data_IF_997573483923
#
_entry.id   IF_997573483923
#
_cell.length_a   1.000
_cell.length_b   1.000
_cell.length_c   1.000
_cell.angle_alpha   90.00
_cell.angle_beta   90.00
_cell.angle_gamma   90.00
#
_symmetry.space_group_name_H-M   'P 1'
#
loop_
_entity.id
_entity.type
_entity.pdbx_description
1 polymer ?
#
# COMPACT_ATOMS: atom_id res chain seq x y z
N UNK A 1 -12.11 20.81 16.95
CA UNK A 1 -11.96 20.25 17.71
C UNK A 1 -11.93 18.61 17.02
N UNK A 2 -11.01 17.67 17.51
CA UNK A 2 -11.23 15.89 17.33
C UNK A 2 -11.74 15.00 18.11
N UNK A 3 -12.86 14.44 17.28
CA UNK A 3 -13.58 13.03 18.71
C UNK A 3 -12.42 11.80 17.82
N UNK A 4 -11.75 11.42 18.46
CA UNK A 4 -11.33 9.63 18.57
C UNK A 4 -12.60 8.95 19.29
N UNK A 5 -13.71 8.31 18.26
CA UNK A 5 -14.92 8.11 18.47
C UNK A 5 -14.52 5.94 18.75
N UNK A 6 -13.29 5.76 18.65
CA UNK A 6 -12.92 4.32 19.08
C UNK A 6 -11.50 3.89 19.44
N UNK A 7 -11.30 4.88 20.27
CA UNK A 7 -9.97 5.14 21.09
C UNK A 7 -9.14 4.38 21.45
N UNK A 8 -9.62 3.45 22.14
CA UNK A 8 -9.15 2.50 22.40
C UNK A 8 -7.93 2.38 23.70
N UNK A 9 -6.74 1.85 23.80
CA UNK A 9 -5.98 2.64 24.47
C UNK A 9 -5.50 3.97 24.51
N UNK A 10 -5.80 4.87 23.50
CA UNK A 10 -5.41 6.17 23.20
C UNK A 10 -4.38 6.53 22.15
N UNK A 11 -3.92 5.60 21.56
CA UNK A 11 -2.81 5.67 20.48
C UNK A 11 -2.68 7.12 19.92
N UNK A 12 -4.23 6.75 18.90
CA UNK A 12 -4.76 8.13 18.59
C UNK A 12 -4.60 9.61 19.05
N UNK A 13 -5.01 9.56 20.14
CA UNK A 13 -5.35 10.58 20.86
C UNK A 13 -3.97 11.07 21.78
N UNK A 14 -2.65 10.06 21.93
CA UNK A 14 -1.57 10.90 22.13
C UNK A 14 -0.62 11.48 21.19
N UNK A 15 -1.09 10.83 19.37
CA UNK A 15 -0.50 11.53 18.55
C UNK A 15 -1.40 12.72 18.53
N UNK A 16 -2.56 12.93 18.51
CA UNK A 16 -3.28 14.57 18.12
C UNK A 16 -3.77 15.33 19.44
N UNK A 17 -3.33 15.38 20.69
CA UNK A 17 -3.11 16.20 21.60
C UNK A 17 -2.13 16.82 21.53
N UNK A 18 -1.24 17.03 20.75
CA UNK A 18 -0.20 17.96 20.53
C UNK A 18 -0.66 18.79 19.21
N UNK A 19 -1.54 18.27 18.43
CA UNK A 19 -2.17 19.93 17.01
C UNK A 19 -3.21 19.79 17.15
N UNK A 20 -3.85 19.10 17.80
CA UNK A 20 -5.60 19.32 17.82
C UNK A 20 -5.92 20.51 19.12
N UNK A 21 -6.17 21.59 18.69
CA UNK A 21 -6.64 22.44 19.63
C UNK A 21 -7.83 21.68 21.38
N UNK A 22 -8.62 20.57 20.71
CA UNK A 22 -9.11 20.19 21.78
C UNK A 22 -9.37 18.57 21.12
N UNK A 23 -8.97 17.34 22.31
CA UNK A 23 -9.06 16.33 21.50
C UNK A 23 -10.34 15.39 22.58
N UNK A 24 -11.17 14.65 22.04
CA UNK A 24 -11.86 14.01 22.88
C UNK A 24 -11.70 12.20 22.50
N UNK A 25 -11.54 11.33 23.51
CA UNK A 25 -11.85 9.98 22.77
C UNK A 25 -12.88 9.29 23.85
N UNK A 26 -13.53 8.49 22.85
CA UNK A 26 -14.55 7.12 22.97
C UNK A 26 -14.28 5.82 22.74
N UNK A 27 -14.55 4.92 24.06
CA UNK A 27 -15.03 3.74 23.76
C UNK A 27 -15.98 2.82 24.47
N UNK A 28 -16.32 1.98 23.64
CA UNK A 28 -17.68 1.11 24.06
C UNK A 28 -17.20 -0.21 25.44
N UNK A 29 -15.93 -0.37 25.09
CA UNK A 29 -15.10 -1.08 26.00
C UNK A 29 -14.46 -0.22 27.44
N UNK A 30 -14.61 -0.36 28.71
CA UNK A 30 -14.44 0.26 29.82
C UNK A 30 -13.27 0.18 30.03
N UNK A 31 -12.84 -1.24 30.19
CA UNK A 31 -11.45 -2.19 30.33
C UNK A 31 -10.08 -0.96 29.21
N UNK A 32 -10.47 -1.00 28.07
CA UNK A 32 -10.17 -0.01 26.98
C UNK A 32 -9.57 1.54 27.46
N UNK A 33 -10.51 2.01 27.83
CA UNK A 33 -10.62 3.23 28.64
C UNK A 33 -10.46 3.51 29.74
N UNK A 34 -10.06 2.47 30.39
CA UNK A 34 -9.34 2.29 31.84
C UNK A 34 -7.60 1.96 31.63
N UNK A 35 -7.26 1.86 30.49
CA UNK A 35 -6.06 2.45 29.80
C UNK A 35 -5.76 2.73 28.81
N UNK A 36 -6.59 3.98 28.48
CA UNK A 36 -6.29 5.38 27.79
C UNK A 36 -6.45 5.84 28.55
N UNK A 37 -7.27 6.06 29.88
CA UNK A 37 -7.12 7.30 30.95
C UNK A 37 -5.19 7.08 31.66
N UNK A 38 -5.10 6.01 31.53
CA UNK A 38 -3.87 5.95 32.02
C UNK A 38 -2.27 6.21 31.16
N UNK A 39 -2.94 5.88 29.88
CA UNK A 39 -1.93 6.49 28.74
C UNK A 39 -1.74 7.93 28.32
N UNK A 40 -2.53 8.51 28.34
CA UNK A 40 -3.18 9.82 27.89
C UNK A 40 -4.21 10.67 29.29
N UNK A 41 -3.54 11.22 30.43
CA UNK A 41 -4.48 11.58 31.36
C UNK A 41 -5.07 13.02 31.01
N UNK A 42 -4.44 13.30 30.14
CA UNK A 42 -5.12 15.22 29.74
C UNK A 42 -5.63 15.10 28.94
N UNK A 43 -6.53 14.14 28.26
CA UNK A 43 -7.49 13.75 27.33
C UNK A 43 -8.90 13.59 28.22
N UNK A 44 -10.30 14.23 27.70
CA UNK A 44 -11.40 14.27 28.18
C UNK A 44 -11.41 12.34 27.58
N UNK A 45 -12.45 11.80 28.15
CA UNK A 45 -12.87 10.37 27.92
C UNK A 45 -13.95 9.96 27.75
N UNK A 46 -15.03 9.10 27.73
CA UNK A 46 -16.01 8.88 27.52
C UNK A 46 -16.65 7.57 27.11
N UNK A 47 -17.19 6.89 27.96
CA UNK A 47 -17.77 5.26 27.33
C UNK A 47 -18.98 5.91 26.36
N UNK A 48 -19.02 5.06 25.06
CA UNK A 48 -19.66 5.53 24.12
C UNK A 48 -19.58 4.47 22.93
N UNK A 49 -20.64 4.10 22.34
CA UNK A 49 -20.66 3.00 20.96
C UNK A 49 -20.60 4.26 19.71
N UNK A 50 -19.40 3.93 19.36
CA UNK A 50 -19.00 4.71 17.96
C UNK A 50 -20.65 4.94 17.10
N UNK A 51 -21.03 3.74 17.04
CA UNK A 51 -21.94 3.46 16.07
C UNK A 51 -23.90 4.48 16.76
N UNK A 52 -23.36 5.45 17.67
CA UNK A 52 -24.75 6.29 18.22
C UNK A 52 -23.68 8.21 18.50
N UNK A 53 -23.50 8.73 17.57
CA UNK A 53 -22.37 9.72 17.43
C UNK A 53 -22.48 10.42 19.08
N UNK A 54 -21.58 10.84 20.02
CA UNK A 54 -22.07 11.61 21.16
C UNK A 54 -21.61 13.27 21.24
N UNK A 55 -20.90 13.81 20.17
CA UNK A 55 -20.03 15.10 19.64
C UNK A 55 -20.98 15.42 18.42
N UNK A 56 -21.10 16.50 18.26
CA UNK A 56 -20.85 17.61 17.41
C UNK A 56 -20.18 18.69 16.84
N UNK A 57 -20.22 19.18 15.73
CA UNK A 57 -18.99 20.26 15.14
C UNK A 57 -17.49 19.89 15.62
N UNK A 58 -17.18 18.36 15.18
CA UNK A 58 -15.90 17.51 15.62
C UNK A 58 -15.45 17.11 13.86
N UNK A 59 -14.16 17.03 13.87
CA UNK A 59 -13.51 15.81 12.65
C UNK A 59 -13.76 14.57 14.17
N UNK A 60 -13.90 13.75 12.87
CA UNK A 60 -14.14 12.26 14.28
C UNK A 60 -13.15 11.15 13.29
N UNK A 61 -12.67 10.32 14.26
CA UNK A 61 -11.64 9.56 13.95
C UNK A 61 -12.04 8.15 14.26
N UNK A 62 -12.04 7.64 13.52
CA UNK A 62 -13.01 6.07 13.49
C UNK A 62 -11.48 4.92 13.36
N UNK A 63 -10.99 4.25 14.13
CA UNK A 63 -10.39 2.81 13.67
C UNK A 63 -11.28 1.28 14.40
N UNK A 64 -12.46 1.11 13.33
CA UNK A 64 -12.80 -0.14 13.51
C UNK A 64 -11.49 -1.20 13.75
N UNK A 65 -11.99 -2.00 14.76
CA UNK A 65 -11.26 -3.60 15.01
C UNK A 65 -11.82 -4.67 13.79
N UNK A 66 -10.29 -5.02 12.96
CA UNK A 66 -10.61 -6.10 11.93
C UNK A 66 -11.44 -7.50 13.03
N UNK A 67 -12.11 -8.41 12.54
CA UNK A 67 -12.94 -10.10 12.81
C UNK A 67 -11.78 -10.63 12.24
N UNK A 68 -11.25 -11.02 13.30
CA UNK A 68 -10.01 -12.17 13.21
C UNK A 68 -11.17 -13.72 12.52
N UNK A 69 -10.81 -13.55 11.05
CA UNK A 69 -11.59 -14.53 10.27
C UNK A 69 -10.73 -14.67 9.27
N UNK A 70 -10.29 -15.80 8.65
CA UNK A 70 -9.37 -16.14 7.57
C UNK A 70 -9.55 -16.26 6.00
N UNK A 71 -10.56 -15.14 5.58
CA UNK A 71 -10.85 -15.18 4.48
C UNK A 71 -9.53 -14.23 3.32
N UNK A 72 -9.10 -14.46 1.83
CA UNK A 72 -8.56 -14.16 1.60
C UNK A 72 -8.71 -12.57 1.33
N UNK A 73 -10.09 -12.26 0.94
CA UNK A 73 -10.21 -10.74 0.51
C UNK A 73 -11.02 -10.54 1.55
N UNK A 74 -11.04 -9.10 2.50
CA UNK A 74 -11.93 -8.82 3.45
C UNK A 74 -13.19 -7.78 3.25
N UNK A 75 -14.33 -8.39 3.75
CA UNK A 75 -15.59 -7.75 3.42
C UNK A 75 -15.25 -6.73 4.52
N UNK A 76 -15.59 -5.40 4.00
CA UNK A 76 -15.79 -4.14 4.71
C UNK A 76 -16.82 -4.02 6.02
N UNK A 77 -17.86 -5.02 5.85
CA UNK A 77 -18.98 -4.98 7.04
C UNK A 77 -18.52 -5.73 8.36
N UNK A 78 -17.22 -7.00 7.73
CA UNK A 78 -16.45 -7.82 8.88
C UNK A 78 -15.79 -6.45 9.98
N UNK A 79 -15.87 -5.32 9.90
CA UNK A 79 -14.99 -4.39 10.92
C UNK A 79 -16.20 -4.58 12.09
N UNK A 80 -15.28 -3.91 13.16
CA UNK A 80 -16.57 -3.77 14.57
C UNK A 80 -15.68 -2.27 14.87
N UNK A 81 -17.05 -1.65 14.97
CA UNK A 81 -17.73 -1.65 14.13
C UNK A 81 -17.58 -1.62 12.83
N UNK A 82 -18.74 -1.94 12.02
CA UNK A 82 -19.31 -2.51 10.72
C UNK A 82 -18.98 -1.33 10.04
N UNK A 83 -18.38 -1.20 9.29
CA UNK A 83 -17.84 0.06 8.06
C UNK A 83 -18.55 0.58 7.64
N UNK A 84 -20.06 -0.03 6.98
CA UNK A 84 -21.15 0.14 6.42
C UNK A 84 -21.93 1.44 7.74
N UNK A 85 -22.41 0.70 9.13
CA UNK A 85 -22.83 1.30 9.84
C UNK A 85 -22.13 2.99 10.32
N UNK A 86 -21.16 2.69 9.99
CA UNK A 86 -20.17 3.92 10.59
C UNK A 86 -20.71 5.21 9.71
N UNK A 87 -20.14 4.68 7.99
CA UNK A 87 -20.65 5.18 7.38
C UNK A 87 -21.68 6.09 6.81
N UNK A 88 -22.89 5.28 7.56
CA UNK A 88 -24.00 5.70 8.16
C UNK A 88 -24.50 6.65 9.32
N UNK A 89 -23.77 6.41 9.99
CA UNK A 89 -24.15 6.89 11.58
C UNK A 89 -23.20 8.87 11.36
N UNK A 90 -22.10 8.67 10.27
CA UNK A 90 -21.20 9.70 10.02
C UNK A 90 -21.41 10.45 9.10
N UNK A 91 -22.80 10.34 8.22
CA UNK A 91 -22.88 10.85 6.61
C UNK A 91 -22.92 12.00 7.22
N UNK A 92 -21.84 13.08 5.79
CA UNK A 92 -22.12 14.42 6.51
C UNK A 92 -21.37 14.96 7.31
N UNK A 93 -20.41 14.12 7.78
CA UNK A 93 -19.49 14.68 8.85
C UNK A 93 -18.05 14.30 8.22
N UNK A 94 -17.02 15.44 8.70
CA UNK A 94 -16.47 15.51 8.83
C UNK A 94 -15.23 14.11 9.18
N UNK A 95 -14.55 13.22 8.61
CA UNK A 95 -14.42 11.77 9.37
C UNK A 95 -13.11 11.32 8.29
N UNK A 96 -12.02 10.59 9.40
CA UNK A 96 -11.30 9.51 8.81
C UNK A 96 -11.11 8.62 9.28
N UNK A 97 -11.28 7.43 8.72
CA UNK A 97 -11.59 5.71 8.77
C UNK A 97 -10.64 5.22 8.16
N UNK A 98 -9.39 4.73 9.41
CA UNK A 98 -8.35 3.74 9.08
C UNK A 98 -8.82 2.54 9.22
N UNK A 99 -8.27 1.81 7.95
CA UNK A 99 -8.47 0.68 7.73
C UNK A 99 -7.27 -0.16 7.39
N UNK A 100 -7.62 -1.10 7.03
CA UNK A 100 -6.62 -2.23 7.01
C UNK A 100 -5.93 -2.04 5.07
N UNK A 101 -4.78 -2.06 5.25
CA UNK A 101 -4.23 -1.67 3.70
C UNK A 101 -4.49 -2.54 2.50
N UNK A 102 -5.18 -3.86 2.84
CA UNK A 102 -6.35 -4.63 2.23
C UNK A 102 -7.37 -4.59 1.95
N UNK A 103 -8.12 -3.00 1.96
CA UNK A 103 -9.34 -2.60 1.64
C UNK A 103 -9.74 -2.74 0.12
N UNK A 104 -11.07 -3.37 0.08
CA UNK A 104 -10.92 -3.30 -1.50
C UNK A 104 -11.94 -2.30 -1.62
N UNK A 105 -11.62 -1.22 -2.78
CA UNK A 105 -11.62 0.69 -3.13
C UNK A 105 -13.30 0.17 -3.43
N UNK A 106 -13.29 -0.74 -4.79
CA UNK A 106 -14.65 -0.92 -5.25
C UNK A 106 -15.80 -1.57 -4.35
N UNK A 107 -15.57 -2.14 -2.69
CA UNK A 107 -16.83 -2.63 -2.16
C UNK A 107 -16.68 -1.57 -0.95
N UNK A 108 -15.80 -0.82 -0.67
CA UNK A 108 -16.24 0.31 -0.05
C UNK A 108 -16.98 1.65 -0.94
N UNK A 109 -16.45 1.91 -2.49
CA UNK A 109 -17.65 2.61 -3.40
C UNK A 109 -19.12 2.16 -3.56
N UNK A 110 -18.99 0.87 -2.98
CA UNK A 110 -20.50 0.28 -2.97
C UNK A 110 -21.32 0.40 -2.07
N UNK A 111 -20.47 0.94 -0.67
CA UNK A 111 -21.22 1.42 0.82
C UNK A 111 -21.82 2.97 0.40
N UNK A 112 -21.00 3.19 -0.36
CA UNK A 112 -21.88 4.82 -0.53
C UNK A 112 -20.02 6.03 -0.24
N UNK A 113 -19.13 5.20 0.27
CA UNK A 113 -18.04 6.06 0.39
C UNK A 113 -17.54 6.93 -0.88
N UNK A 114 -17.21 8.26 -1.03
CA UNK A 114 -17.49 8.90 -2.15
C UNK A 114 -15.74 9.63 -2.12
N UNK A 115 -15.66 9.80 -0.68
CA UNK A 115 -14.16 10.30 -0.69
C UNK A 115 -13.00 9.80 -0.81
N UNK A 116 -11.94 10.40 -0.65
CA UNK A 116 -10.09 9.97 -0.86
C UNK A 116 -10.16 8.72 -0.43
N UNK A 117 -9.51 7.82 -0.17
CA UNK A 117 -8.82 6.80 0.10
C UNK A 117 -7.28 6.78 -0.24
N UNK A 118 -6.44 7.44 1.39
CA UNK A 118 -5.22 7.36 1.47
C UNK A 118 -4.45 6.14 1.68
N UNK A 119 -3.24 5.78 0.88
CA UNK A 119 -2.72 4.74 1.49
C UNK A 119 -1.26 4.83 1.43
N UNK A 120 -0.82 4.24 3.10
CA UNK A 120 0.01 5.08 3.63
C UNK A 120 1.44 3.59 3.89
N UNK A 121 2.17 3.83 3.68
CA UNK A 121 3.79 2.86 3.55
C UNK A 121 4.76 4.07 4.44
N UNK A 122 5.32 2.87 5.32
CA UNK A 122 6.38 3.02 6.08
C UNK A 122 7.78 2.01 6.55
N UNK A 123 8.80 2.35 6.62
CA UNK A 123 9.18 1.30 6.89
C UNK A 123 10.09 -0.20 5.62
N UNK A 124 9.68 0.19 4.49
CA UNK A 124 9.31 -0.29 3.39
C UNK A 124 7.98 -1.33 3.21
N UNK A 125 6.85 -0.94 3.91
CA UNK A 125 5.67 -1.38 4.09
C UNK A 125 4.62 -0.79 3.73
N UNK A 126 3.70 -1.25 3.34
CA UNK A 126 2.20 -0.68 3.52
C UNK A 126 1.72 -1.20 4.97
N UNK A 127 1.41 0.19 5.52
CA UNK A 127 0.84 -0.13 7.00
C UNK A 127 -0.93 -0.02 7.20
N UNK A 128 -1.44 1.28 6.18
CA UNK A 128 -2.80 1.31 6.31
C UNK A 128 -3.34 1.86 5.04
N UNK A 129 -4.64 1.99 5.12
CA UNK A 129 -5.69 2.68 4.15
C UNK A 129 -6.48 3.62 5.13
N UNK A 130 -7.00 4.81 4.89
CA UNK A 130 -7.20 5.53 5.40
C UNK A 130 -8.31 6.15 4.22
N UNK A 131 -9.57 6.08 4.83
CA UNK A 131 -10.82 6.89 4.19
C UNK A 131 -10.60 8.41 4.34
N UNK A 132 -10.73 9.13 3.97
CA UNK A 132 -10.58 10.44 4.16
C UNK A 132 -12.39 10.87 3.77
N UNK A 133 -13.20 11.37 4.53
CA UNK A 133 -14.61 12.05 4.04
C UNK A 133 -14.15 12.94 3.12
N UNK A 134 -15.14 13.82 1.95
CA UNK A 134 -14.89 14.52 1.16
C UNK A 134 -14.57 15.99 2.06
N UNK A 135 -15.05 16.20 2.85
CA UNK A 135 -14.90 17.49 3.46
C UNK A 135 -13.33 17.47 3.69
N UNK A 136 -12.70 16.42 4.05
CA UNK A 136 -11.45 16.67 4.50
C UNK A 136 -10.67 16.35 3.52
N UNK A 137 -10.70 16.08 2.54
CA UNK A 137 -9.96 15.27 1.26
C UNK A 137 -9.77 16.71 0.32
N UNK A 138 -8.58 17.00 -0.65
CA UNK A 138 -8.82 17.70 -1.52
C UNK A 138 -9.20 17.87 -2.93
N UNK A 139 -10.19 18.59 -3.13
CA UNK A 139 -11.14 18.49 -4.58
C UNK A 139 -10.23 18.11 -5.34
N UNK A 140 -10.73 17.35 -5.84
CA UNK A 140 -10.48 16.55 -7.37
C UNK A 140 -10.05 15.22 -6.98
N UNK A 141 -9.17 14.74 -5.94
CA UNK A 141 -8.60 14.06 -5.39
C UNK A 141 -9.39 12.89 -4.52
N UNK A 142 -8.90 11.66 -5.41
CA UNK A 142 -10.05 10.31 -4.37
C UNK A 142 -8.90 9.29 -4.31
N UNK A 143 -7.67 9.15 -4.69
CA UNK A 143 -6.35 8.39 -4.08
C UNK A 143 -5.11 9.10 -3.64
N UNK A 144 -4.87 8.52 -2.76
CA UNK A 144 -3.44 9.31 -2.07
C UNK A 144 -2.65 7.81 -1.93
N UNK A 145 -1.47 7.63 -2.42
CA UNK A 145 -0.10 7.20 -1.88
C UNK A 145 0.76 8.00 -0.82
N UNK A 146 1.39 7.76 0.13
CA UNK A 146 2.15 8.41 0.95
C UNK A 146 3.05 7.65 1.27
N UNK A 147 4.33 7.44 0.94
CA UNK A 147 5.70 6.78 1.44
C UNK A 147 6.29 7.78 2.20
N UNK A 148 6.37 7.51 3.75
CA UNK A 148 6.64 8.10 4.58
C UNK A 148 8.05 8.41 4.95
N UNK A 149 8.80 6.75 4.47
CA UNK A 149 10.22 6.77 4.48
C UNK A 149 11.33 7.83 3.12
N UNK A 150 10.44 8.47 2.66
CA UNK A 150 10.92 9.44 1.17
C UNK A 150 10.20 10.97 1.42
N UNK A 151 9.09 10.78 2.28
CA UNK A 151 8.62 11.79 1.97
C UNK A 151 7.80 12.76 0.53
N UNK A 152 7.27 11.26 0.25
CA UNK A 152 7.26 10.97 -1.58
C UNK A 152 5.39 10.64 -1.24
N UNK A 153 4.50 11.55 -2.04
CA UNK A 153 3.05 11.75 -2.23
C UNK A 153 3.09 11.73 -3.61
N UNK A 154 1.96 10.96 -3.70
CA UNK A 154 1.31 11.09 -5.73
C UNK A 154 0.16 10.26 -5.11
N UNK A 155 -0.87 11.61 -5.95
CA UNK A 155 -2.52 11.39 -5.71
C UNK A 155 -2.56 10.83 -7.15
N UNK A 156 -4.27 10.94 -7.87
CA UNK A 156 -5.15 10.44 -9.09
C UNK A 156 -5.14 12.08 -9.49
N UNK A 157 -4.96 12.92 -9.23
CA UNK A 157 -4.87 13.94 -9.70
C UNK A 157 -3.24 14.60 -10.62
N UNK A 158 -2.93 13.82 -10.39
CA UNK A 158 -0.50 14.12 -10.90
C UNK A 158 -1.01 13.29 -12.42
N UNK A 159 -0.76 13.88 -13.11
CA UNK A 159 -0.49 13.32 -14.79
C UNK A 159 -0.59 11.93 -14.76
N UNK A 160 -0.94 10.80 -15.62
CA UNK A 160 -1.26 9.51 -15.53
C UNK A 160 -0.54 9.01 -16.84
N UNK A 161 0.01 9.57 -17.69
CA UNK A 161 0.61 9.66 -19.25
C UNK A 161 1.74 8.85 -19.61
N UNK A 162 1.61 7.41 -18.98
CA UNK A 162 2.52 6.33 -18.84
C UNK A 162 2.19 5.28 -19.98
N UNK A 163 3.22 5.33 -21.32
CA UNK A 163 3.23 4.35 -22.02
C UNK A 163 4.20 2.55 -21.22
N UNK A 164 3.55 2.09 -22.34
CA UNK A 164 3.61 0.25 -21.97
C UNK A 164 4.67 0.01 -23.08
N UNK A 165 6.15 -0.48 -22.93
CA UNK A 165 6.73 -0.45 -23.73
C UNK A 165 8.17 -1.66 -23.54
N UNK A 166 9.21 -1.85 -24.14
CA UNK A 166 10.28 -3.21 -23.70
C UNK A 166 10.83 -2.94 -22.45
N UNK A 167 11.51 -3.54 -21.87
CA UNK A 167 12.06 -3.46 -20.86
C UNK A 167 13.76 -2.03 -21.51
N UNK A 168 13.60 -0.91 -20.72
CA UNK A 168 14.93 0.06 -20.32
C UNK A 168 16.11 -0.54 -19.67
N UNK A 169 16.77 0.30 -19.76
CA UNK A 169 18.44 -0.06 -18.95
C UNK A 169 17.73 -0.93 -17.33
N UNK A 170 17.07 -0.09 -16.48
CA UNK A 170 16.31 -0.88 -15.08
C UNK A 170 15.34 -1.14 -15.25
N UNK A 171 14.76 -2.29 -14.36
CA UNK A 171 13.53 -2.35 -13.95
C UNK A 171 13.37 -1.98 -12.53
N UNK A 172 12.29 -0.88 -12.52
CA UNK A 172 12.19 -0.40 -11.10
C UNK A 172 10.35 -0.81 -10.20
N UNK A 173 10.40 -1.42 -9.18
CA UNK A 173 9.42 -1.93 -8.10
C UNK A 173 9.28 -0.66 -7.41
N UNK A 174 8.08 -0.15 -7.69
CA UNK A 174 7.40 1.16 -6.73
C UNK A 174 6.73 0.68 -5.87
N UNK A 175 6.86 1.26 -4.53
CA UNK A 175 6.62 1.05 -3.63
C UNK A 175 5.16 0.39 -3.16
N UNK A 176 4.95 -0.11 -2.29
CA UNK A 176 3.48 -1.15 -2.81
C UNK A 176 2.75 0.05 -1.86
N UNK A 177 2.63 1.19 -1.32
CA UNK A 177 1.47 1.77 -1.26
C UNK A 177 1.05 2.63 -2.61
N UNK A 178 1.90 2.84 -3.68
CA UNK A 178 1.97 3.62 -4.72
C UNK A 178 0.94 2.40 -5.70
N UNK A 179 1.10 1.14 -5.27
CA UNK A 179 0.70 0.08 -5.98
C UNK A 179 -0.21 -0.20 -5.60
N UNK A 180 -0.81 0.03 -4.54
CA UNK A 180 -2.18 -0.28 -3.85
C UNK A 180 -2.93 0.66 -3.82
N UNK A 181 -2.65 1.99 -3.52
CA UNK A 181 -3.40 3.03 -4.34
C UNK A 181 -4.00 3.14 -5.90
N UNK A 182 -3.02 2.23 -6.52
CA UNK A 182 -3.55 2.01 -8.12
C UNK A 182 -3.38 3.28 -8.99
N UNK A 183 -2.10 3.71 -8.08
CA UNK A 183 -1.27 4.67 -9.09
C UNK A 183 0.24 4.84 -9.32
N UNK A 184 0.27 3.67 -10.03
CA UNK A 184 1.66 3.09 -10.61
C UNK A 184 1.79 3.96 -12.11
N UNK A 185 0.61 4.63 -13.10
CA UNK A 185 0.93 5.44 -14.18
C UNK A 185 1.21 6.68 -13.70
N UNK A 186 0.69 7.23 -12.63
CA UNK A 186 0.72 8.60 -11.80
C UNK A 186 2.71 8.79 -11.81
N UNK A 187 2.74 7.77 -10.84
CA UNK A 187 4.27 7.45 -10.49
C UNK A 187 4.84 7.73 -11.29
N UNK A 188 4.70 6.60 -12.63
CA UNK A 188 5.74 6.19 -13.68
C UNK A 188 5.82 7.73 -14.70
N UNK A 189 5.02 8.48 -14.89
CA UNK A 189 4.49 9.71 -15.53
C UNK A 189 5.74 11.01 -14.93
N UNK A 190 5.58 10.94 -13.41
CA UNK A 190 6.17 11.65 -12.54
C UNK A 190 7.76 11.27 -12.75
N UNK A 191 8.11 10.07 -12.97
CA UNK A 191 9.12 9.93 -12.85
C UNK A 191 10.12 9.58 -14.17
N UNK A 192 9.24 9.63 -15.04
CA UNK A 192 9.78 9.51 -16.75
C UNK A 192 10.05 8.04 -16.52
N UNK A 193 8.97 7.57 -16.31
CA UNK A 193 9.10 5.75 -16.48
C UNK A 193 8.15 5.63 -16.91
N UNK A 194 8.27 3.89 -18.00
CA UNK A 194 7.16 3.29 -18.17
C UNK A 194 6.93 1.97 -17.74
N UNK A 195 5.58 1.21 -18.16
CA UNK A 195 4.76 -0.18 -17.43
C UNK A 195 5.81 -0.70 -18.61
N UNK A 196 5.83 -2.00 -17.88
CA UNK A 196 6.30 -3.57 -19.03
C UNK A 196 5.03 -3.90 -19.56
N UNK A 197 3.84 -3.99 -19.04
CA UNK A 197 2.28 -4.39 -18.97
C UNK A 197 1.21 -3.40 -18.90
N UNK A 198 0.44 -3.04 -19.51
CA UNK A 198 -0.25 -2.15 -18.42
C UNK A 198 -1.09 -2.64 -17.29
N UNK A 199 -0.96 -4.18 -17.33
CA UNK A 199 -1.95 -4.94 -16.25
C UNK A 199 -0.45 -4.91 -15.18
N UNK A 200 0.85 -4.40 -15.07
CA UNK A 200 1.89 -5.47 -14.21
C UNK A 200 2.64 -3.62 -13.90
N UNK A 201 2.53 -3.81 -12.75
CA UNK A 201 3.19 -2.48 -11.49
C UNK A 201 4.44 -2.39 -11.54
N UNK A 202 5.47 -3.62 -12.53
CA UNK A 202 7.13 -3.20 -12.96
C UNK A 202 6.83 -1.91 -13.57
N UNK A 203 7.80 -0.94 -13.51
CA UNK A 203 8.28 -0.10 -14.35
C UNK A 203 9.52 -0.45 -14.75
N UNK A 204 9.92 0.00 -16.15
CA UNK A 204 10.90 0.46 -16.66
C UNK A 204 11.11 1.88 -17.45
N UNK A 205 12.65 2.20 -17.45
CA UNK A 205 13.73 3.54 -17.46
C UNK A 205 14.65 3.45 -17.56
N UNK A 206 15.41 4.31 -18.36
CA UNK A 206 16.83 5.20 -18.38
C UNK A 206 17.63 4.98 -17.01
N UNK A 207 16.96 5.70 -16.09
CA UNK A 207 17.51 5.54 -14.65
C UNK A 207 16.15 4.94 -13.30
N UNK A 208 17.15 5.29 -12.49
CA UNK A 208 16.43 4.50 -10.83
C UNK A 208 15.47 5.75 -10.40
N UNK A 209 15.17 6.20 -9.42
CA UNK A 209 14.54 7.03 -8.69
C UNK A 209 15.24 7.04 -7.31
N UNK A 210 15.77 8.38 -6.84
CA UNK A 210 16.25 8.34 -5.89
C UNK A 210 15.61 7.84 -4.79
N UNK A 211 16.26 6.69 -3.45
CA UNK A 211 15.55 6.21 -2.98
C UNK A 211 14.81 4.69 -3.24
N UNK A 212 14.73 4.66 -4.40
CA UNK A 212 13.86 3.65 -4.89
C UNK A 212 14.67 2.24 -5.35
N UNK A 213 14.38 1.12 -4.95
CA UNK A 213 14.98 -0.32 -5.59
C UNK A 213 14.95 -0.09 -7.26
N UNK A 214 16.01 -0.14 -7.85
CA UNK A 214 16.18 -0.60 -9.37
C UNK A 214 16.99 -2.27 -9.76
N UNK A 215 16.71 -2.62 -10.64
CA UNK A 215 17.28 -3.99 -11.14
C UNK A 215 17.91 -3.39 -12.58
N UNK A 216 19.11 -2.97 -12.79
CA UNK A 216 19.56 -3.24 -14.14
C UNK A 216 19.88 -4.65 -14.70
N UNK A 217 18.70 -4.47 -16.14
CA UNK A 217 18.31 -5.67 -17.03
C UNK A 217 20.06 -5.90 -17.31
N UNK A 218 20.06 -7.47 -17.31
CA UNK A 218 21.33 -7.90 -18.32
C UNK A 218 20.81 -8.67 -19.33
N UNK A 219 19.84 -9.71 -18.88
CA UNK A 219 19.35 -10.54 -19.87
C UNK A 219 17.54 -10.28 -19.70
N UNK A 220 17.20 -10.49 -20.78
CA UNK A 220 15.66 -11.04 -21.11
C UNK A 220 15.60 -12.28 -21.63
N UNK A 221 14.86 -13.33 -20.62
CA UNK A 221 14.80 -14.96 -21.00
C UNK A 221 13.37 -15.59 -20.82
N UNK A 222 13.19 -16.49 -21.21
CA UNK A 222 11.89 -17.30 -21.14
C UNK A 222 12.15 -18.04 -19.70
N UNK A 223 11.30 -18.07 -18.73
CA UNK A 223 10.88 -18.91 -17.63
C UNK A 223 11.11 -20.61 -18.14
N UNK A 224 12.11 -20.92 -18.47
CA UNK A 224 12.64 -21.83 -18.45
C UNK A 224 13.88 -22.65 -17.90
N UNK A 225 13.94 -23.20 -16.83
CA UNK A 225 14.82 -23.41 -15.42
C UNK A 225 16.31 -23.73 -16.35
N UNK A 226 16.81 -24.70 -17.42
CA UNK A 226 17.99 -24.85 -18.23
C UNK A 226 18.45 -23.18 -18.70
N UNK A 227 17.50 -23.09 -19.40
CA UNK A 227 18.22 -21.62 -19.75
C UNK A 227 18.40 -20.49 -18.48
N UNK A 228 17.89 -20.63 -17.40
CA UNK A 228 17.89 -20.09 -16.50
C UNK A 228 18.97 -20.18 -15.46
N UNK A 229 19.54 -21.79 -14.89
CA UNK A 229 20.96 -21.91 -14.96
C UNK A 229 21.99 -21.61 -15.46
N UNK A 230 21.97 -21.70 -16.78
CA UNK A 230 22.99 -21.04 -17.91
C UNK A 230 23.31 -19.87 -17.41
N UNK A 231 22.08 -18.68 -17.45
CA UNK A 231 22.05 -17.37 -17.19
C UNK A 231 22.98 -17.03 -15.92
N UNK A 232 22.35 -17.60 -15.27
CA UNK A 232 22.75 -17.51 -13.39
C UNK A 232 24.30 -18.24 -13.60
N UNK A 233 24.95 -18.89 -14.09
CA UNK A 233 26.38 -19.37 -14.25
C UNK A 233 27.08 -18.76 -14.97
N UNK A 234 26.49 -17.90 -15.94
CA UNK A 234 27.46 -16.65 -16.67
C UNK A 234 27.64 -15.77 -15.92
N UNK A 235 26.57 -15.31 -14.91
CA UNK A 235 26.85 -14.16 -14.26
C UNK A 235 27.19 -14.09 -13.16
N UNK A 236 28.07 -15.45 -13.07
CA UNK A 236 28.39 -16.12 -11.59
C UNK A 236 27.21 -15.53 -10.07
N UNK A 237 26.60 -15.95 -10.34
CA UNK A 237 25.55 -16.26 -9.09
C UNK A 237 25.53 -16.77 -7.96
N UNK A 238 25.38 -16.23 -7.21
CA UNK A 238 25.79 -16.79 -5.80
C UNK A 238 24.29 -16.73 -5.03
N UNK A 239 24.18 -15.37 -4.98
CA UNK A 239 22.82 -14.62 -3.94
C UNK A 239 21.73 -14.56 -4.86
N UNK A 240 20.52 -15.17 -4.84
CA UNK A 240 19.33 -15.08 -6.06
C UNK A 240 18.34 -14.60 -5.18
N UNK A 241 17.80 -13.44 -5.50
CA UNK A 241 16.20 -12.86 -4.70
C UNK A 241 15.69 -13.33 -6.00
N UNK A 242 14.28 -13.31 -6.04
CA UNK A 242 13.59 -13.39 -7.30
C UNK A 242 12.23 -12.86 -6.66
N UNK A 243 11.98 -12.01 -7.41
CA UNK A 243 10.30 -10.51 -7.92
C UNK A 243 9.96 -11.85 -8.88
N UNK A 244 8.35 -12.39 -8.87
CA UNK A 244 7.26 -12.25 -9.43
C UNK A 244 6.02 -11.43 -9.12
N UNK A 245 5.68 -10.81 -10.28
CA UNK A 245 4.54 -10.69 -10.62
C UNK A 245 3.20 -10.77 -11.57
N UNK A 246 2.13 -10.94 -11.41
CA UNK A 246 1.07 -11.08 -12.49
C UNK A 246 1.69 -12.84 -12.81
N UNK A 247 2.54 -13.17 -12.45
CA UNK A 247 2.54 -15.14 -12.65
C UNK A 247 2.57 -15.91 -11.36
N UNK A 248 2.01 -17.33 -11.65
CA UNK A 248 1.83 -18.00 -10.98
C UNK A 248 3.40 -19.50 -10.70
N UNK A 249 4.21 -18.08 -10.41
CA UNK A 249 5.70 -18.97 -9.53
C UNK A 249 5.91 -19.10 -8.12
N UNK A 250 5.86 -19.97 -7.24
CA UNK A 250 6.50 -19.72 -5.74
C UNK A 250 8.02 -19.39 -6.16
N UNK A 251 8.76 -18.45 -5.84
CA UNK A 251 9.92 -17.76 -5.63
C UNK A 251 11.01 -18.60 -4.70
N UNK A 252 10.76 -19.55 -3.85
CA UNK A 252 11.48 -20.26 -2.88
C UNK A 252 11.41 -21.36 -3.26
N UNK A 253 10.28 -22.11 -4.08
CA UNK A 253 10.59 -23.20 -4.69
C UNK A 253 11.55 -23.21 -6.02
N UNK A 254 11.14 -21.77 -6.74
CA UNK A 254 12.37 -22.16 -7.85
C UNK A 254 13.53 -21.85 -7.48
N UNK A 255 13.85 -20.98 -6.39
CA UNK A 255 15.18 -20.59 -5.94
C UNK A 255 15.85 -22.10 -5.48
N UNK A 256 15.35 -22.86 -4.81
CA UNK A 256 16.07 -24.07 -4.53
C UNK A 256 16.64 -25.09 -5.55
N UNK A 257 15.03 -25.21 -6.92
CA UNK A 257 15.92 -25.43 -7.75
C UNK A 257 16.82 -25.27 -8.77
N UNK A 258 17.20 -23.94 -8.98
CA UNK A 258 17.62 -23.10 -9.43
C UNK A 258 19.62 -23.48 -8.93
N UNK A 259 19.72 -23.65 -7.52
CA UNK A 259 20.58 -23.65 -7.02
C UNK A 259 21.90 -23.11 -7.58
N UNK A 260 22.14 -21.97 -7.30
CA UNK A 260 23.27 -21.11 -7.69
C UNK A 260 24.06 -20.90 -6.93
N UNK A 261 25.52 -20.85 -7.32
CA UNK A 261 26.78 -21.57 -6.52
C UNK A 261 27.95 -20.13 -6.49
N UNK A 262 27.90 -19.50 -7.46
CA UNK A 262 29.11 -17.93 -7.71
C UNK A 262 28.89 -17.39 -6.46
N UNK A 263 29.14 -16.36 -7.04
CA UNK A 263 29.74 -15.06 -5.62
C UNK A 263 29.02 -13.73 -5.93
N UNK A 264 28.27 -13.59 -7.24
CA UNK A 264 27.65 -12.15 -7.32
C UNK A 264 25.86 -12.24 -6.70
N UNK A 265 25.55 -11.05 -6.58
CA UNK A 265 24.40 -11.25 -6.31
C UNK A 265 23.25 -10.72 -7.61
N UNK A 266 22.29 -11.54 -7.91
CA UNK A 266 21.11 -11.48 -9.14
C UNK A 266 20.45 -11.53 -8.59
N UNK A 267 19.05 -10.71 -9.23
CA UNK A 267 17.72 -10.31 -9.11
C UNK A 267 17.26 -11.40 -10.30
N UNK A 268 16.24 -12.43 -9.93
CA UNK A 268 15.37 -12.31 -11.16
C UNK A 268 14.18 -11.82 -11.30
N UNK A 269 13.57 -10.76 -11.85
CA UNK A 269 12.23 -10.23 -12.01
C UNK A 269 11.24 -10.81 -12.56
N UNK A 270 10.89 -11.25 -12.66
CA UNK A 270 9.69 -12.21 -13.08
C UNK A 270 8.27 -11.52 -13.53
N UNK A 271 7.13 -11.96 -14.61
CA UNK A 271 6.55 -11.45 -15.18
C UNK A 271 5.78 -11.49 -16.66
N UNK A 272 4.36 -11.63 -16.73
CA UNK A 272 3.78 -11.47 -17.92
C UNK A 272 4.10 -10.16 -18.96
N UNK A 273 3.85 -10.39 -20.07
CA UNK A 273 3.72 -9.17 -21.14
C UNK A 273 3.06 -9.93 -21.68
N UNK A 274 2.31 -9.24 -22.67
CA UNK A 274 1.06 -9.19 -23.22
C UNK A 274 -0.20 -9.77 -22.80
N UNK A 275 -1.20 -10.09 -23.08
CA UNK A 275 -2.69 -10.58 -22.96
C UNK A 275 -3.40 -11.44 -23.92
N UNK A 276 -4.41 -12.30 -23.35
CA UNK A 276 -4.41 -13.46 -24.54
C UNK A 276 -3.57 -14.14 -25.13
N UNK A 277 -3.72 -14.76 -26.02
CA UNK A 277 -3.03 -15.48 -26.82
C UNK A 277 -1.23 -15.12 -27.00
N UNK A 278 -1.06 -13.84 -26.88
CA UNK A 278 0.22 -13.11 -26.76
C UNK A 278 0.74 -12.87 -25.63
N UNK A 279 0.33 -13.42 -24.47
CA UNK A 279 0.65 -13.30 -23.30
C UNK A 279 1.85 -14.44 -22.95
N UNK A 280 2.76 -13.81 -22.53
CA UNK A 280 4.12 -14.83 -22.54
C UNK A 280 5.00 -14.04 -20.93
N UNK A 281 5.37 -15.20 -20.22
CA UNK A 281 5.97 -15.29 -19.33
C UNK A 281 7.39 -14.81 -19.32
N UNK A 282 7.95 -13.86 -19.09
CA UNK A 282 9.09 -13.52 -19.25
C UNK A 282 10.19 -13.10 -17.90
N UNK A 283 11.41 -13.39 -18.02
CA UNK A 283 12.22 -13.33 -16.78
C UNK A 283 13.37 -12.39 -17.34
N UNK A 284 13.11 -10.63 -16.55
CA UNK A 284 14.73 -10.39 -17.01
C UNK A 284 15.72 -10.70 -15.28
N UNK A 285 17.20 -11.36 -15.83
CA UNK A 285 18.11 -11.21 -14.91
C UNK A 285 18.87 -10.09 -15.02
N UNK A 286 19.14 -9.50 -13.86
CA UNK A 286 19.04 -7.89 -13.01
C UNK A 286 20.26 -8.06 -12.13
N UNK A 287 20.61 -7.15 -12.05
CA UNK A 287 22.02 -7.04 -10.82
C UNK A 287 21.35 -6.15 -10.47
N UNK A 288 20.99 -6.35 -9.08
CA UNK A 288 20.70 -4.90 -8.03
C UNK A 288 21.27 -3.81 -8.23
N UNK A 289 20.57 -2.43 -8.03
CA UNK A 289 21.41 -1.22 -7.43
C UNK A 289 21.70 -1.56 -6.14
N UNK A 290 23.13 -1.05 -5.77
CA UNK A 290 23.45 -0.87 -4.56
C UNK A 290 22.24 0.35 -3.83
N UNK A 291 21.61 0.48 -3.27
CA UNK A 291 20.96 0.98 -1.96
C UNK A 291 21.64 2.32 -1.92
N UNK A 292 21.61 3.58 -2.35
CA UNK A 292 22.36 4.58 -2.41
C UNK A 292 21.71 5.44 -0.95
N UNK A 293 22.39 4.71 0.18
CA UNK A 293 22.09 5.43 1.42
C UNK A 293 21.85 7.01 1.45
#
# INVERSE_FOLDING_TARGET
MVHDATCSIGTELAALRSTAAVVIGSDIDEVRLAMARHNVPDVALCRADALHPVSRDTVVLLDPARRSGGRRRFDPRDYVPPLDGLLDAYRGRATVVKCAPGIDFDAVRQLGFDGEIEVTSAGGSVREACLWSPELAEPGVRRRACVLDRDEVVTDADPDDCSAGPAGRWIVDPDGAIVRAGLVRHYAARHKLWQLDPDIAYLSGDHVPAGVRGFEVLDELPLREKVLRQALSQHDCGQLEILARGVDVDPDALRRRLRAKGHTSISLVITRIGSGAGERTVVFVCRPAAAVR
#
